data_IF_412711800957
#
_entry.id   IF_412711800957
#
_cell.length_a   1.000
_cell.length_b   1.000
_cell.length_c   1.000
_cell.angle_alpha   90.00
_cell.angle_beta   90.00
_cell.angle_gamma   90.00
#
_symmetry.space_group_name_H-M   'P 1'
#
loop_
_entity.id
_entity.type
_entity.pdbx_description
1 polymer ?
#
# COMPACT_ATOMS: atom_id res chain seq x y z
N UNK A 1 12.82 -7.65 5.05
CA UNK A 1 11.25 -8.06 5.38
C UNK A 1 10.47 -6.91 4.95
N UNK A 2 10.23 -6.40 5.66
CA UNK A 2 9.65 -4.87 5.13
C UNK A 2 9.93 -3.93 4.18
N UNK A 3 11.93 -3.66 3.81
CA UNK A 3 11.65 -3.22 2.82
C UNK A 3 11.44 -4.12 1.88
N UNK A 4 11.59 -5.31 1.77
CA UNK A 4 11.57 -6.25 0.66
C UNK A 4 10.16 -6.09 0.14
N UNK A 5 9.42 -5.86 0.82
CA UNK A 5 7.83 -5.87 1.01
C UNK A 5 7.62 -4.66 0.09
N UNK A 6 8.25 -3.68 0.35
CA UNK A 6 7.81 -2.10 -0.02
C UNK A 6 8.47 -2.27 -1.45
N UNK A 7 9.31 -2.90 -1.56
CA UNK A 7 10.35 -2.52 -2.73
C UNK A 7 9.35 -3.58 -4.00
N UNK A 8 9.22 -4.82 -3.44
CA UNK A 8 8.38 -5.58 -4.28
C UNK A 8 6.87 -4.83 -4.53
N UNK A 9 6.54 -4.15 -3.89
CA UNK A 9 4.88 -3.60 -3.73
C UNK A 9 5.44 -2.65 -5.05
N UNK A 10 6.44 -1.57 -4.89
CA UNK A 10 7.01 -0.68 -5.87
C UNK A 10 6.87 -0.98 -7.19
N UNK A 11 8.06 -2.01 -7.02
CA UNK A 11 8.12 -2.92 -8.18
C UNK A 11 7.27 -2.97 -9.18
N UNK A 12 6.42 -3.82 -8.44
CA UNK A 12 4.74 -4.46 -9.09
C UNK A 12 4.05 -3.24 -9.53
N UNK A 13 3.86 -2.11 -8.90
CA UNK A 13 3.26 -1.30 -9.42
C UNK A 13 3.56 -0.73 -10.53
N UNK A 14 4.63 0.24 -10.50
CA UNK A 14 6.24 0.82 -12.00
C UNK A 14 5.40 -0.29 -13.15
N UNK A 15 5.55 -1.62 -12.74
CA UNK A 15 4.87 -2.56 -14.13
C UNK A 15 3.44 -2.22 -14.63
N UNK A 16 3.12 -2.87 -13.68
CA UNK A 16 1.31 -3.10 -13.70
C UNK A 16 0.65 -1.88 -13.77
N UNK A 17 0.82 -0.95 -13.29
CA UNK A 17 0.28 0.39 -12.97
C UNK A 17 0.86 1.67 -13.23
N UNK A 18 1.18 1.82 -14.43
CA UNK A 18 2.18 2.83 -15.02
C UNK A 18 1.37 4.20 -14.38
N UNK A 19 0.26 4.09 -14.52
CA UNK A 19 -0.53 5.31 -13.94
C UNK A 19 0.18 5.87 -13.16
N UNK A 20 0.70 5.25 -11.90
CA UNK A 20 1.04 5.85 -10.51
C UNK A 20 1.73 6.75 -11.25
N UNK A 21 1.98 7.90 -10.24
CA UNK A 21 3.35 8.70 -10.85
C UNK A 21 4.21 8.90 -9.49
N UNK A 22 4.02 8.66 -8.35
CA UNK A 22 4.62 8.84 -7.26
C UNK A 22 4.08 7.81 -6.45
N UNK A 23 5.19 7.20 -5.97
CA UNK A 23 5.33 5.67 -4.65
C UNK A 23 6.10 6.40 -3.55
N UNK A 24 5.62 6.31 -2.29
CA UNK A 24 6.33 6.74 -0.91
C UNK A 24 5.60 5.70 0.15
N UNK A 25 6.24 5.97 1.16
CA UNK A 25 5.97 5.44 2.35
C UNK A 25 4.74 6.46 2.99
N UNK A 26 3.80 6.13 3.87
CA UNK A 26 3.00 7.22 4.03
C UNK A 26 3.79 7.89 5.64
N UNK A 27 3.05 8.88 5.82
CA UNK A 27 3.47 9.74 6.64
C UNK A 27 2.67 11.14 7.21
N UNK A 28 1.61 10.81 6.72
CA UNK A 28 0.37 12.02 6.53
C UNK A 28 0.58 12.74 5.50
N UNK A 29 1.11 12.05 4.49
CA UNK A 29 1.44 13.62 3.28
C UNK A 29 -0.03 14.26 3.07
N UNK A 30 -1.05 14.00 3.02
CA UNK A 30 -2.50 14.34 2.54
C UNK A 30 -2.40 15.44 3.42
N UNK A 31 -2.13 15.06 4.79
CA UNK A 31 -2.51 16.09 5.72
C UNK A 31 -1.79 17.92 5.69
N UNK A 32 -0.45 17.34 5.02
CA UNK A 32 0.08 18.59 4.45
C UNK A 32 0.36 18.97 3.32
N UNK A 33 -0.23 18.41 2.57
CA UNK A 33 -0.53 18.80 1.00
C UNK A 33 0.01 20.17 0.58
N UNK A 34 -0.35 21.14 1.40
CA UNK A 34 -0.19 22.68 0.94
C UNK A 34 1.09 23.12 1.67
N UNK A 35 2.05 22.70 2.79
CA UNK A 35 2.97 22.79 3.50
C UNK A 35 4.24 21.70 2.53
N UNK A 36 4.10 21.07 2.25
CA UNK A 36 5.40 20.22 1.47
C UNK A 36 4.99 20.12 -0.01
N UNK A 37 6.38 19.91 -0.48
CA UNK A 37 6.91 19.81 -2.36
C UNK A 37 5.91 19.14 -2.65
N UNK A 38 5.16 19.83 -3.51
CA UNK A 38 3.59 18.97 -4.38
C UNK A 38 4.30 17.55 -4.99
N UNK A 39 3.50 16.81 -4.89
CA UNK A 39 4.42 15.31 -5.35
C UNK A 39 2.86 15.03 -6.66
N UNK A 40 3.26 14.41 -7.67
CA UNK A 40 2.06 14.00 -8.70
C UNK A 40 0.99 12.88 -7.98
N UNK A 41 0.31 13.32 -9.07
CA UNK A 41 -0.70 12.31 -8.78
C UNK A 41 -1.50 11.82 -10.10
N UNK A 42 -2.11 10.68 -9.62
CA UNK A 42 -2.13 9.50 -8.72
C UNK A 42 -1.00 9.23 -7.82
N UNK A 43 -1.17 8.99 -7.05
CA UNK A 43 0.23 8.53 -6.09
C UNK A 43 -0.10 7.52 -5.13
N UNK A 44 0.39 7.20 -4.85
CA UNK A 44 0.62 5.32 -3.48
C UNK A 44 1.36 5.54 -2.69
N UNK A 45 0.81 5.33 -1.12
CA UNK A 45 1.70 5.71 0.01
C UNK A 45 1.44 4.30 0.70
N UNK A 46 2.23 3.91 0.93
CA UNK A 46 2.56 2.51 1.39
C UNK A 46 2.35 2.75 3.39
N UNK A 47 1.59 2.25 3.87
CA UNK A 47 1.35 2.31 5.63
C UNK A 47 1.78 1.01 5.98
N UNK A 48 2.55 0.81 7.09
CA UNK A 48 2.65 -0.55 7.71
C UNK A 48 1.98 -0.30 9.09
N UNK A 49 1.30 -1.85 9.70
CA UNK A 49 0.38 -1.78 10.67
C UNK A 49 1.37 -2.41 11.73
N UNK A 50 0.89 -2.91 12.58
CA UNK A 50 1.60 -4.01 13.88
C UNK A 50 1.67 -5.04 13.03
N UNK A 51 2.82 -5.60 13.20
CA UNK A 51 3.35 -6.93 13.10
C UNK A 51 3.26 -7.78 14.57
N UNK A 52 2.28 -8.73 14.56
CA UNK A 52 2.25 -9.30 15.57
C UNK A 52 3.13 -11.01 15.40
N UNK A 53 4.43 -11.10 16.04
CA UNK A 53 5.45 -12.34 15.84
C UNK A 53 4.92 -13.81 16.58
N UNK A 54 4.74 -14.73 16.02
CA UNK A 54 5.23 -15.99 16.86
C UNK A 54 6.49 -17.13 16.51
N UNK A 55 7.04 -17.18 17.81
CA UNK A 55 8.58 -17.97 18.13
C UNK A 55 8.12 -19.52 16.85
N UNK A 56 8.83 -19.66 16.27
CA UNK A 56 8.73 -20.95 16.07
C UNK A 56 10.16 -21.98 16.41
N UNK A 57 10.19 -22.67 16.25
CA UNK A 57 10.63 -23.97 16.93
C UNK A 57 12.32 -23.59 15.84
N UNK A 58 13.53 -24.04 15.73
CA UNK A 58 14.73 -23.71 15.66
C UNK A 58 15.08 -22.33 14.94
N UNK A 59 14.56 -21.01 15.92
CA UNK A 59 14.92 -20.07 15.88
C UNK A 59 14.45 -18.97 14.67
N UNK A 60 13.24 -19.71 13.97
CA UNK A 60 12.43 -18.75 13.26
C UNK A 60 11.32 -18.01 14.04
N UNK A 61 11.05 -17.20 13.21
CA UNK A 61 9.70 -16.38 13.84
C UNK A 61 8.97 -16.14 12.57
N UNK A 62 7.48 -16.13 12.88
CA UNK A 62 6.55 -15.78 11.86
C UNK A 62 5.69 -14.56 12.06
N UNK A 63 5.41 -13.80 11.50
CA UNK A 63 4.44 -12.81 11.93
C UNK A 63 3.39 -12.73 10.83
N UNK A 64 2.30 -11.84 11.11
CA UNK A 64 0.97 -11.41 10.74
C UNK A 64 1.22 -10.18 10.96
N UNK A 65 0.81 -9.31 9.84
CA UNK A 65 0.18 -8.09 9.99
C UNK A 65 -0.56 -7.44 9.23
N UNK A 66 -0.53 -6.38 8.77
CA UNK A 66 -1.49 -5.52 7.59
C UNK A 66 -0.49 -4.41 7.10
N UNK A 67 -0.75 -4.17 6.02
CA UNK A 67 -0.24 -3.05 4.76
C UNK A 67 -1.24 -2.27 4.40
N UNK A 68 -1.24 -1.23 4.40
CA UNK A 68 -2.16 -0.38 3.97
C UNK A 68 -1.69 0.49 2.94
N UNK A 69 -2.77 0.59 2.04
CA UNK A 69 -2.33 1.09 0.33
C UNK A 69 -3.05 1.91 0.33
N UNK A 70 -2.28 3.37 0.20
CA UNK A 70 -3.09 4.89 0.06
C UNK A 70 -3.18 4.74 -0.98
N UNK A 71 -3.81 5.34 -2.06
CA UNK A 71 -4.10 5.73 -3.47
C UNK A 71 -4.69 7.19 -3.03
N UNK A 72 -3.81 7.91 -3.85
CA UNK A 72 -4.36 9.34 -3.82
C UNK A 72 -4.90 9.91 -5.12
N UNK A 73 -5.97 10.54 -5.13
CA UNK A 73 -5.81 10.88 -6.63
C UNK A 73 -7.09 12.33 -6.43
N UNK A 74 -6.95 12.92 -7.76
CA UNK A 74 -7.50 14.38 -7.75
C UNK A 74 -8.85 13.93 -7.04
N UNK A 75 -9.58 14.97 -6.74
CA UNK A 75 -11.16 14.69 -6.81
C UNK A 75 -11.53 16.06 -7.41
N UNK A 76 -12.69 15.73 -8.73
CA UNK A 76 -12.97 16.32 -9.69
C UNK A 76 -13.90 15.68 -10.02
N UNK A 77 -14.87 16.39 -10.58
CA UNK A 77 -16.38 16.26 -11.07
C UNK A 77 -16.00 15.17 -11.97
N UNK A 78 -17.09 13.86 -12.00
CA UNK A 78 -17.22 12.80 -12.99
C UNK A 78 -15.44 11.88 -12.96
N UNK A 79 -14.62 12.22 -12.14
CA UNK A 79 -13.85 11.41 -12.26
C UNK A 79 -13.46 9.88 -11.07
N UNK A 80 -14.28 9.69 -10.05
CA UNK A 80 -14.52 8.80 -8.90
C UNK A 80 -14.28 7.74 -9.97
N UNK A 81 -14.90 7.47 -11.47
CA UNK A 81 -14.71 6.20 -11.81
C UNK A 81 -13.12 5.60 -12.37
N UNK A 82 -12.52 6.94 -12.36
CA UNK A 82 -11.24 6.30 -13.22
C UNK A 82 -10.75 6.02 -11.80
N UNK A 83 -10.61 6.73 -10.60
CA UNK A 83 -10.20 6.63 -9.19
C UNK A 83 -10.48 5.29 -8.63
N UNK A 84 -11.67 4.39 -8.85
CA UNK A 84 -11.93 3.03 -8.56
C UNK A 84 -11.58 2.32 -9.42
N UNK A 85 -11.30 2.05 -10.94
CA UNK A 85 -10.82 1.78 -11.83
C UNK A 85 -9.50 1.33 -11.20
N UNK A 86 -8.64 2.34 -11.25
CA UNK A 86 -7.23 2.61 -10.87
C UNK A 86 -7.20 1.25 -9.32
N UNK A 87 -7.98 1.72 -8.33
CA UNK A 87 -7.36 1.05 -7.14
C UNK A 87 -7.99 -0.34 -7.85
N UNK A 88 -9.13 -0.89 -8.47
CA UNK A 88 -9.01 -2.24 -8.78
C UNK A 88 -7.80 -2.61 -9.79
N UNK A 89 -7.01 -2.42 -10.29
CA UNK A 89 -5.81 -2.09 -10.93
C UNK A 89 -4.80 -2.49 -9.54
N UNK A 90 -4.96 -1.86 -8.73
CA UNK A 90 -3.56 -1.67 -8.10
C UNK A 90 -4.32 -3.05 -7.26
N UNK A 91 -5.22 -3.50 -6.95
CA UNK A 91 -5.88 -4.76 -6.14
C UNK A 91 -5.16 -6.04 -7.31
N UNK A 92 -5.31 -6.06 -8.28
CA UNK A 92 -4.68 -7.40 -9.32
C UNK A 92 -3.15 -7.54 -9.08
N UNK A 93 -3.06 -6.10 -8.84
CA UNK A 93 -1.10 -6.47 -9.17
C UNK A 93 -0.98 -5.97 -7.43
N UNK A 94 -1.07 -6.39 -6.68
CA UNK A 94 -0.85 -6.43 -5.14
C UNK A 94 -0.83 -7.74 -4.85
N UNK A 95 -2.49 -8.08 -4.57
CA UNK A 95 -3.28 -9.02 -3.93
C UNK A 95 -2.28 -10.37 -4.54
N UNK A 96 -2.22 -11.08 -3.28
CA UNK A 96 -1.02 -12.87 -3.87
C UNK A 96 0.39 -12.17 -4.33
N UNK A 97 0.82 -11.54 -3.98
CA UNK A 97 2.33 -11.09 -4.11
C UNK A 97 3.02 -11.41 -2.63
N UNK A 98 4.71 -12.09 -3.40
CA UNK A 98 5.01 -12.80 -2.14
C UNK A 98 7.01 -12.41 -2.48
N UNK A 99 7.57 -12.98 -1.54
CA UNK A 99 8.94 -12.95 -1.54
C UNK A 99 9.61 -13.89 -0.86
N UNK A 100 10.43 -13.55 -0.65
CA UNK A 100 11.30 -14.50 0.49
C UNK A 100 11.20 -14.71 1.64
N UNK A 101 10.79 -13.14 2.15
CA UNK A 101 10.41 -13.31 3.91
C UNK A 101 8.45 -12.98 3.67
N UNK A 102 7.56 -13.07 2.59
CA UNK A 102 6.20 -12.54 3.06
C UNK A 102 5.04 -13.28 2.07
N UNK A 103 4.44 -13.07 2.08
CA UNK A 103 3.28 -14.03 1.71
C UNK A 103 2.05 -13.75 1.72
N UNK A 104 1.24 -14.45 1.57
CA UNK A 104 -0.15 -14.14 1.81
C UNK A 104 -1.03 -12.84 1.38
N UNK A 105 -0.38 -11.85 0.52
CA UNK A 105 -1.44 -10.91 0.75
C UNK A 105 -2.42 -10.77 0.04
N UNK A 106 -3.56 -10.43 1.06
CA UNK A 106 -4.88 -10.42 0.92
C UNK A 106 -5.80 -9.14 1.07
N UNK A 107 -6.41 -8.91 0.34
CA UNK A 107 -7.59 -7.88 0.50
C UNK A 107 -8.33 -7.92 1.70
N UNK A 108 -7.97 -7.38 2.79
CA UNK A 108 -9.31 -7.17 3.84
C UNK A 108 -10.35 -6.49 3.77
N UNK A 109 -9.81 -4.97 4.02
CA UNK A 109 -10.65 -4.18 4.12
C UNK A 109 -10.50 -2.61 2.97
N UNK A 110 -11.45 -1.98 2.19
CA UNK A 110 -11.44 -1.11 2.16
C UNK A 110 -12.07 0.12 2.36
N UNK A 111 -11.36 1.66 3.03
CA UNK A 111 -12.05 2.84 3.26
C UNK A 111 -11.70 3.78 2.08
N UNK A 112 -12.65 4.66 1.87
CA UNK A 112 -12.77 5.65 1.35
C UNK A 112 -12.91 7.34 2.11
N UNK A 113 -11.90 7.48 1.49
CA UNK A 113 -11.66 9.13 2.63
C UNK A 113 -11.30 10.18 1.56
N UNK A 114 -12.19 11.54 1.99
CA UNK A 114 -12.09 13.00 1.24
C UNK A 114 -11.75 13.64 2.45
N UNK A 115 -10.92 13.51 2.44
CA UNK A 115 -10.34 14.40 4.21
C UNK A 115 -9.90 15.20 3.60
N UNK A 116 -10.25 15.98 2.31
CA UNK A 116 -9.24 17.05 1.53
C UNK A 116 -10.01 17.52 0.53
N UNK A 117 -10.57 19.06 0.61
CA UNK A 117 -11.47 19.34 -0.90
C UNK A 117 -10.92 18.78 -2.15
N UNK A 118 -9.88 18.87 -2.41
CA UNK A 118 -9.30 18.54 -3.49
C UNK A 118 -8.39 17.04 -3.96
N UNK A 119 -8.76 16.05 -3.13
CA UNK A 119 -8.37 14.95 -3.35
C UNK A 119 -9.21 13.97 -2.34
N UNK A 120 -9.40 12.97 -3.55
CA UNK A 120 -9.80 11.60 -2.96
C UNK A 120 -9.06 10.47 -2.68
N UNK A 121 -8.94 10.03 -1.41
CA UNK A 121 -7.98 8.97 -0.73
C UNK A 121 -8.76 7.52 -0.75
N UNK A 122 -8.19 6.34 -1.67
CA UNK A 122 -8.55 5.33 -0.93
C UNK A 122 -7.94 4.76 -0.28
N UNK A 123 -8.19 3.59 1.05
CA UNK A 123 -7.43 3.38 1.45
C UNK A 123 -7.37 0.95 1.53
N UNK A 124 -6.74 0.57 1.22
CA UNK A 124 -6.77 -0.84 0.98
C UNK A 124 -5.77 -1.33 1.73
N UNK A 125 -6.70 -2.00 2.66
CA UNK A 125 -6.11 -3.08 3.98
C UNK A 125 -5.59 -4.54 3.30
N UNK A 126 -4.48 -4.90 3.26
CA UNK A 126 -4.15 -6.11 3.11
C UNK A 126 -3.47 -6.49 4.33
N UNK A 127 -4.23 -8.39 4.41
CA UNK A 127 -3.11 -8.87 4.87
C UNK A 127 -2.22 -9.34 4.59
N UNK A 128 -0.67 -9.74 5.66
CA UNK A 128 0.60 -10.38 4.93
C UNK A 128 1.03 -11.25 6.17
N UNK A 129 1.83 -11.70 5.73
CA UNK A 129 2.39 -12.97 6.40
C UNK A 129 3.98 -12.76 6.46
N UNK A 130 4.46 -12.72 7.52
CA UNK A 130 6.14 -12.18 7.46
C UNK A 130 7.23 -13.61 7.92
N UNK A 131 8.24 -13.84 7.37
CA UNK A 131 9.18 -14.99 7.59
C UNK A 131 10.36 -14.05 8.24
N UNK A 132 11.13 -15.13 9.60
CA UNK A 132 12.58 -14.36 10.03
C UNK A 132 12.71 -15.57 10.06
N UNK A 133 14.67 -15.86 9.19
CA UNK A 133 15.09 -16.80 9.70
C UNK A 133 16.14 -16.33 10.61
N UNK A 134 16.63 -16.41 11.35
CA UNK A 134 17.41 -16.33 12.96
C UNK A 134 18.62 -17.08 12.08
N UNK A 135 19.76 -15.90 11.89
CA UNK A 135 21.33 -16.58 11.79
C UNK A 135 21.93 -17.61 12.55
#
# INVERSE_FOLDING_TARGET
>A
MRAELYEAIKAKIAEAVPEIKHIDLWNHNVEFLEEETPWARPAVFIEYGTITWQPLQGHGRRGRGEVRIHLVTDWAEGQYEAAFALSRKLLQAIEGLSGDEFDGMALMATDTSHSHEDILENIDTYAVRYYLSEP
#
